data_IF_432990600516
#
_entry.id   IF_432990600516
#
_cell.length_a   1.000
_cell.length_b   1.000
_cell.length_c   1.000
_cell.angle_alpha   90.00
_cell.angle_beta   90.00
_cell.angle_gamma   90.00
#
_symmetry.space_group_name_H-M   'P 1'
#
loop_
_entity.id
_entity.type
_entity.pdbx_description
1 polymer ?
#
# COMPACT_ATOMS: atom_id res chain seq x y z
N UNK A 1 -7.10 -14.71 -0.83
CA UNK A 1 -6.15 -15.29 -1.48
C UNK A 1 -4.98 -15.19 -1.95
N UNK A 2 -4.93 -14.26 -2.46
CA UNK A 2 -3.26 -13.78 -2.86
C UNK A 2 -2.28 -13.33 -1.88
N UNK A 3 -2.62 -12.68 -0.79
CA UNK A 3 -1.81 -11.78 0.31
C UNK A 3 -1.07 -13.40 1.23
N UNK A 4 -2.07 -14.92 1.38
CA UNK A 4 -1.64 -16.00 1.65
C UNK A 4 -0.54 -16.51 1.14
N UNK A 5 0.09 -15.90 0.08
CA UNK A 5 1.03 -16.38 -0.79
C UNK A 5 2.56 -16.44 -0.38
N UNK A 6 2.83 -16.31 0.87
CA UNK A 6 4.12 -16.34 1.84
C UNK A 6 3.96 -17.71 2.64
N UNK A 7 3.07 -18.06 2.83
CA UNK A 7 2.85 -19.62 3.12
C UNK A 7 3.27 -21.35 2.19
N UNK A 8 3.01 -20.30 0.98
CA UNK A 8 3.13 -21.22 -0.19
C UNK A 8 4.38 -21.47 -1.20
N UNK A 9 4.98 -20.44 -0.99
CA UNK A 9 6.25 -19.96 -1.66
C UNK A 9 7.79 -20.95 -1.27
N UNK A 10 7.96 -21.59 -1.99
CA UNK A 10 9.19 -22.11 -1.62
C UNK A 10 10.37 -21.67 -1.41
N UNK A 11 11.30 -22.03 -0.21
CA UNK A 11 12.03 -21.39 0.33
C UNK A 11 13.37 -21.07 -0.75
N UNK A 12 13.81 -22.06 -1.62
CA UNK A 12 14.33 -21.51 -2.54
C UNK A 12 13.92 -21.13 -4.25
N UNK A 13 12.86 -20.22 -3.94
CA UNK A 13 12.10 -19.83 -4.68
C UNK A 13 12.83 -19.03 -5.81
N UNK A 14 14.22 -18.25 -6.06
CA UNK A 14 14.88 -17.30 -6.28
C UNK A 14 16.09 -18.61 -6.70
N UNK A 15 16.37 -19.12 -6.57
CA UNK A 15 18.06 -20.01 -6.71
C UNK A 15 16.92 -20.74 -7.75
N UNK A 16 15.82 -21.62 -7.41
CA UNK A 16 15.19 -22.76 -8.77
C UNK A 16 14.61 -21.75 -9.49
N UNK A 17 14.05 -21.11 -9.78
CA UNK A 17 13.74 -20.20 -11.00
C UNK A 17 14.30 -18.90 -11.42
N UNK A 18 14.57 -18.78 -12.05
CA UNK A 18 15.77 -17.48 -13.33
C UNK A 18 14.87 -16.73 -13.28
N UNK A 19 13.47 -16.56 -13.40
CA UNK A 19 12.43 -15.63 -13.91
C UNK A 19 12.33 -14.65 -12.74
N UNK A 20 11.67 -15.51 -11.37
CA UNK A 20 11.57 -15.49 -10.30
C UNK A 20 12.89 -14.21 -9.63
N UNK A 21 13.95 -14.32 -9.91
CA UNK A 21 15.42 -13.94 -9.34
C UNK A 21 14.93 -12.84 -10.58
N UNK A 22 15.20 -12.64 -11.92
CA UNK A 22 15.37 -11.59 -12.14
C UNK A 22 13.92 -10.34 -12.38
N UNK A 23 12.92 -11.41 -11.80
CA UNK A 23 11.59 -10.08 -11.91
C UNK A 23 12.09 -9.35 -10.16
N UNK A 24 12.86 -10.26 -8.88
CA UNK A 24 12.79 -9.35 -7.42
C UNK A 24 13.87 -8.32 -7.88
N UNK A 25 14.98 -8.89 -8.96
CA UNK A 25 16.24 -7.75 -9.12
C UNK A 25 15.62 -6.87 -9.83
N UNK A 26 14.59 -6.69 -10.67
CA UNK A 26 13.89 -5.61 -11.23
C UNK A 26 12.97 -4.79 -10.42
N UNK A 27 12.67 -5.31 -9.58
CA UNK A 27 11.60 -4.68 -8.39
C UNK A 27 12.29 -4.11 -7.42
N UNK A 28 13.11 -4.83 -6.64
CA UNK A 28 14.75 -3.91 -5.95
C UNK A 28 15.39 -2.54 -6.47
N UNK A 29 15.29 -2.41 -7.75
CA UNK A 29 15.35 -1.04 -8.49
C UNK A 29 14.48 0.47 -7.81
N UNK A 30 13.16 0.10 -8.14
CA UNK A 30 12.14 0.78 -7.45
C UNK A 30 11.20 0.65 -5.87
N UNK A 31 12.06 -0.34 -5.32
CA UNK A 31 11.14 -0.70 -4.11
C UNK A 31 12.25 -1.16 -3.05
N UNK A 32 13.10 -0.20 -2.30
CA UNK A 32 14.23 -0.57 -1.16
C UNK A 32 13.84 -1.17 -0.05
N UNK A 33 12.52 -1.59 0.19
CA UNK A 33 12.18 -2.09 1.25
C UNK A 33 12.06 -3.56 1.04
N UNK A 34 12.20 -4.13 -0.08
CA UNK A 34 12.69 -5.66 -0.85
C UNK A 34 13.59 -6.01 -0.38
N UNK A 35 14.69 -5.27 -0.10
CA UNK A 35 16.41 -5.89 -0.02
C UNK A 35 16.24 -5.77 1.57
N UNK A 36 15.66 -4.36 2.28
CA UNK A 36 15.74 -4.27 3.95
C UNK A 36 15.19 -5.50 5.01
N UNK A 37 14.22 -6.04 4.01
CA UNK A 37 12.98 -6.52 4.77
C UNK A 37 14.03 -8.19 4.74
N UNK A 38 14.28 -8.45 3.61
CA UNK A 38 15.03 -9.46 3.69
C UNK A 38 16.37 -10.01 4.13
N UNK A 39 17.35 -8.51 5.18
CA UNK A 39 18.34 -8.35 5.26
C UNK A 39 18.05 -8.61 6.84
N UNK A 40 17.10 -8.79 7.12
CA UNK A 40 16.30 -8.77 8.73
C UNK A 40 15.55 -10.59 8.83
N UNK A 41 15.31 -10.71 7.68
CA UNK A 41 14.41 -11.93 8.21
C UNK A 41 15.20 -12.99 7.75
N UNK A 42 15.12 -14.19 8.45
CA UNK A 42 15.46 -15.54 7.73
C UNK A 42 14.74 -16.41 6.66
N UNK A 43 13.36 -15.70 6.45
CA UNK A 43 12.81 -16.25 4.72
C UNK A 43 13.34 -15.10 3.50
N UNK A 44 14.26 -15.39 3.36
CA UNK A 44 15.44 -14.28 2.26
C UNK A 44 14.33 -14.24 1.04
N UNK A 45 14.38 -15.49 0.57
CA UNK A 45 14.18 -15.47 -0.83
C UNK A 45 12.57 -14.85 -0.65
N UNK A 46 11.47 -16.32 0.43
CA UNK A 46 10.38 -16.03 0.22
C UNK A 46 9.76 -14.15 0.55
N UNK A 47 10.59 -13.65 0.81
CA UNK A 47 10.36 -12.08 1.54
C UNK A 47 10.31 -11.32 0.59
N UNK A 48 11.67 -11.59 -0.67
CA UNK A 48 11.73 -10.84 -1.68
C UNK A 48 11.20 -11.19 -2.41
N UNK A 49 10.63 -11.99 -2.76
CA UNK A 49 9.46 -12.35 -3.85
C UNK A 49 8.60 -12.31 -3.47
N UNK A 50 8.07 -12.25 -2.45
CA UNK A 50 6.53 -11.98 -1.65
C UNK A 50 6.22 -10.33 -1.91
N UNK A 51 7.55 -9.71 -1.11
CA UNK A 51 7.33 -7.98 -1.21
C UNK A 51 6.80 -7.32 -2.15
N UNK A 52 8.14 -7.95 -3.67
CA UNK A 52 7.89 -7.92 -4.89
C UNK A 52 6.57 -8.08 -5.59
N UNK A 53 6.05 -9.24 -5.10
CA UNK A 53 4.72 -9.75 -6.14
C UNK A 53 3.62 -8.56 -4.87
N UNK A 54 3.51 -8.31 -4.15
CA UNK A 54 2.39 -7.52 -3.24
C UNK A 54 2.68 -6.11 -3.43
N UNK A 55 3.62 -5.38 -4.22
CA UNK A 55 3.73 -4.26 -4.64
C UNK A 55 2.91 -4.01 -6.19
N UNK A 56 3.48 -5.02 -6.70
CA UNK A 56 2.50 -5.64 -7.94
C UNK A 56 0.96 -5.33 -7.97
N UNK A 57 0.78 -6.19 -7.11
CA UNK A 57 -0.70 -6.44 -6.62
C UNK A 57 -1.56 -5.37 -5.98
N UNK A 58 -0.24 -4.36 -5.00
CA UNK A 58 -1.90 -3.08 -5.12
C UNK A 58 -1.03 -1.83 -5.93
N UNK A 59 -0.52 -1.69 -6.82
CA UNK A 59 -0.35 -0.50 -7.86
C UNK A 59 -1.68 -0.76 -8.93
N UNK A 60 -1.70 -2.22 -9.16
CA UNK A 60 -3.09 -3.15 -9.89
C UNK A 60 -4.12 -2.62 -9.45
N UNK A 61 -3.96 -3.04 -8.08
CA UNK A 61 -5.56 -2.07 -7.58
C UNK A 61 -5.39 -0.85 -7.12
N UNK A 62 -4.42 -0.13 -6.71
CA UNK A 62 -4.29 1.15 -7.31
C UNK A 62 -5.50 2.32 -8.46
N UNK A 63 -4.42 1.32 -9.17
CA UNK A 63 -4.88 2.00 -10.94
C UNK A 63 -6.38 1.80 -10.93
N UNK A 64 -6.75 0.36 -10.73
CA UNK A 64 -8.03 0.15 -11.25
C UNK A 64 -9.23 0.74 -9.76
N UNK A 65 -8.89 1.21 -9.26
CA UNK A 65 -9.38 2.39 -7.95
C UNK A 65 -9.77 3.46 -8.64
N UNK A 66 -8.82 3.97 -8.73
CA UNK A 66 -8.45 5.51 -9.45
C UNK A 66 -9.36 5.63 -10.77
N UNK A 67 -8.99 4.34 -11.90
CA UNK A 67 -9.99 4.64 -12.55
C UNK A 67 -11.56 4.58 -12.37
N UNK A 68 -12.20 3.62 -11.52
CA UNK A 68 -13.12 3.58 -10.86
C UNK A 68 -13.94 4.79 -10.50
N UNK A 69 -12.93 5.24 -9.04
CA UNK A 69 -13.67 6.41 -8.87
C UNK A 69 -13.30 7.88 -9.88
N UNK A 70 -12.72 7.58 -10.71
CA UNK A 70 -12.40 8.39 -12.01
C UNK A 70 -14.11 8.58 -12.54
N UNK A 71 -14.23 7.94 -13.37
CA UNK A 71 -15.38 7.19 -13.83
C UNK A 71 -16.72 7.90 -13.03
N UNK A 72 -17.01 7.37 -11.64
CA UNK A 72 -17.72 7.88 -10.54
C UNK A 72 -17.96 9.37 -10.96
N UNK A 73 -16.92 9.97 -10.65
CA UNK A 73 -17.05 11.46 -10.38
C UNK A 73 -17.11 12.22 -11.59
N UNK A 74 -16.79 11.65 -13.15
CA UNK A 74 -16.99 12.22 -14.20
C UNK A 74 -18.09 12.15 -15.00
N UNK A 75 -19.00 10.53 -15.37
CA UNK A 75 -19.80 10.41 -15.80
C UNK A 75 -21.29 10.55 -14.74
N UNK A 76 -20.87 9.60 -13.89
CA UNK A 76 -22.12 9.30 -13.32
C UNK A 76 -22.75 10.28 -11.65
N UNK A 77 -21.61 11.22 -11.78
CA UNK A 77 -22.23 12.27 -10.52
C UNK A 77 -23.25 13.17 -10.37
N UNK A 78 -23.55 13.81 -11.81
CA UNK A 78 -24.27 14.57 -12.11
C UNK A 78 -26.27 13.75 -11.94
N UNK A 79 -25.89 12.00 -12.02
CA UNK A 79 -26.77 11.66 -12.41
C UNK A 79 -27.26 10.59 -10.88
N UNK A 80 -26.17 10.89 -9.96
CA UNK A 80 -26.46 10.08 -8.66
C UNK A 80 -26.33 10.92 -7.56
N UNK A 81 -27.27 11.14 -7.61
CA UNK A 81 -27.16 12.13 -6.01
C UNK A 81 -27.13 11.30 -4.70
N UNK A 82 -26.79 10.42 -4.73
CA UNK A 82 -26.52 9.81 -3.10
C UNK A 82 -24.48 10.01 -3.09
N UNK A 83 -24.36 9.59 -4.29
CA UNK A 83 -22.90 10.35 -4.28
C UNK A 83 -22.15 11.78 -4.02
N UNK A 84 -23.50 12.33 -4.82
CA UNK A 84 -23.21 13.62 -4.41
C UNK A 84 -23.09 14.71 -2.94
N UNK A 85 -24.61 13.38 -2.06
CA UNK A 85 -24.68 14.17 -0.97
C UNK A 85 -23.63 13.25 0.35
N UNK A 86 -22.73 12.25 -0.43
CA UNK A 86 -21.62 11.58 0.10
C UNK A 86 -20.36 12.57 0.18
N UNK A 87 -19.90 13.18 -1.42
CA UNK A 87 -19.07 13.86 -1.40
C UNK A 87 -19.25 15.34 -0.70
N UNK A 88 -20.05 15.59 -0.78
CA UNK A 88 -20.38 16.92 0.19
C UNK A 88 -20.33 16.94 1.79
N UNK A 89 -20.78 15.41 2.38
CA UNK A 89 -20.68 15.12 3.59
C UNK A 89 -19.23 15.44 3.98
N UNK A 90 -18.07 14.84 3.10
CA UNK A 90 -16.86 15.29 3.59
C UNK A 90 -16.22 16.09 4.42
N UNK A 91 -15.74 16.37 5.06
CA UNK A 91 -14.85 16.78 6.15
C UNK A 91 -13.19 16.87 4.97
N UNK A 92 -13.06 18.01 4.44
CA UNK A 92 -11.74 18.44 3.70
C UNK A 92 -11.00 18.72 4.42
N UNK A 93 -10.44 19.10 5.85
CA UNK A 93 -9.30 18.94 6.93
C UNK A 93 -8.85 17.56 7.24
N UNK A 94 -10.49 16.86 7.46
CA UNK A 94 -10.27 15.52 7.97
C UNK A 94 -9.57 14.45 6.75
N UNK A 95 -9.73 14.76 5.82
CA UNK A 95 -9.27 13.96 3.77
C UNK A 95 -7.81 14.66 4.15
N UNK A 96 -7.34 15.28 4.31
CA UNK A 96 -5.81 15.88 4.19
C UNK A 96 -5.08 15.42 5.29
N UNK A 97 -5.77 15.31 7.07
CA UNK A 97 -5.59 14.36 7.46
C UNK A 97 -4.93 12.92 7.27
N UNK A 98 -6.08 11.99 6.71
CA UNK A 98 -6.25 10.98 6.85
C UNK A 98 -5.29 10.29 5.29
N UNK A 99 -5.21 11.27 4.46
CA UNK A 99 -4.22 10.82 3.46
C UNK A 99 -2.77 11.41 4.06
N UNK A 100 -2.23 11.97 4.77
CA UNK A 100 -1.41 12.76 4.86
C UNK A 100 -0.97 11.32 6.05
N UNK A 101 -1.46 10.83 7.06
CA UNK A 101 -1.43 9.64 7.75
C UNK A 101 -0.71 8.37 6.59
N UNK A 102 -1.74 8.39 5.88
CA UNK A 102 -1.64 7.12 4.79
C UNK A 102 -0.35 7.54 4.02
N UNK A 103 0.19 8.88 3.70
CA UNK A 103 1.33 8.91 3.33
C UNK A 103 2.82 8.67 4.03
N UNK A 104 2.54 8.92 5.11
CA UNK A 104 3.36 8.77 6.00
C UNK A 104 3.76 6.90 6.70
N UNK A 105 2.55 6.45 7.11
CA UNK A 105 2.54 4.70 6.63
C UNK A 105 3.26 4.02 5.39
N UNK A 106 2.77 4.56 4.18
CA UNK A 106 3.74 4.15 2.95
C UNK A 106 5.20 4.79 3.18
N UNK A 107 4.82 5.70 3.34
CA UNK A 107 6.57 6.04 3.69
C UNK A 107 7.50 5.08 4.31
N UNK A 108 7.21 4.85 5.68
CA UNK A 108 7.53 3.86 6.68
C UNK A 108 7.90 2.82 5.74
N UNK A 109 6.87 1.76 5.55
CA UNK A 109 7.07 0.75 4.13
C UNK A 109 8.33 0.79 3.72
N UNK A 110 8.20 2.22 2.70
CA UNK A 110 8.92 1.81 1.50
C UNK A 110 10.26 1.76 1.47
N UNK A 111 10.54 2.76 2.79
CA UNK A 111 12.15 3.01 3.29
C UNK A 111 12.31 2.06 4.06
N UNK A 112 11.78 0.89 4.70
CA UNK A 112 11.92 0.02 5.92
C UNK A 112 12.08 0.52 7.19
N UNK A 113 11.99 1.56 7.66
CA UNK A 113 12.16 2.22 8.96
C UNK A 113 11.62 1.14 9.57
N UNK A 114 10.56 0.70 9.80
CA UNK A 114 9.71 -0.20 10.72
C UNK A 114 10.66 -1.42 11.14
N UNK A 115 11.52 -1.57 10.27
CA UNK A 115 12.27 -2.93 10.71
C UNK A 115 14.07 -2.49 10.98
N UNK A 116 14.46 -1.27 10.92
CA UNK A 116 15.63 -0.70 10.85
C UNK A 116 15.80 0.00 11.93
N UNK A 117 15.07 1.41 12.76
CA UNK A 117 15.26 2.04 13.67
C UNK A 117 13.79 1.92 14.18
N UNK A 118 12.94 1.26 13.62
CA UNK A 118 11.72 1.34 14.46
C UNK A 118 11.06 2.31 14.62
N UNK A 119 9.45 2.38 14.41
CA UNK A 119 8.64 3.53 14.13
C UNK A 119 8.25 4.37 15.82
N UNK A 120 8.40 4.95 15.82
CA UNK A 120 7.74 6.19 17.35
C UNK A 120 6.65 6.81 16.52
N UNK A 121 5.48 6.44 17.40
CA UNK A 121 4.21 7.09 17.20
C UNK A 121 3.13 7.81 18.44
N UNK A 122 3.74 8.73 19.08
CA UNK A 122 2.78 9.08 19.83
C UNK A 122 3.76 8.29 20.96
N UNK A 123 2.92 7.73 22.12
CA UNK A 123 3.75 6.71 23.09
C UNK A 123 3.63 5.23 22.05
N UNK A 124 3.52 5.04 21.75
CA UNK A 124 3.83 3.35 20.52
C UNK A 124 5.33 3.12 20.21
N UNK A 125 5.83 2.23 20.43
CA UNK A 125 6.98 1.53 19.70
C UNK A 125 7.26 0.54 19.33
N UNK A 126 6.85 0.20 17.69
CA UNK A 126 6.82 -0.42 17.08
C UNK A 126 8.40 -1.02 16.59
N UNK A 127 9.21 -2.18 16.63
CA UNK A 127 10.04 -2.53 16.03
C UNK A 127 9.67 -3.91 15.57
N UNK A 128 10.36 -4.63 14.24
CA UNK A 128 9.56 -5.74 13.70
C UNK A 128 10.92 -6.74 13.04
N UNK A 129 10.96 -7.48 12.79
CA UNK A 129 12.02 -8.49 12.85
C UNK A 129 12.02 -9.63 11.61
N UNK A 130 10.60 -9.63 11.21
CA UNK A 130 9.96 -10.37 10.54
C UNK A 130 10.68 -12.03 10.76
N UNK A 131 10.43 -12.54 11.76
CA UNK A 131 11.05 -13.79 12.36
C UNK A 131 9.84 -14.92 11.68
N UNK A 132 9.23 -14.54 11.39
CA UNK A 132 7.88 -15.20 11.34
C UNK A 132 7.25 -15.16 9.94
N UNK A 133 6.59 -16.28 8.87
CA UNK A 133 6.10 -16.19 7.84
C UNK A 133 4.67 -15.68 7.94
N UNK A 134 4.24 -15.68 9.25
CA UNK A 134 2.45 -14.79 9.83
C UNK A 134 3.07 -13.72 9.94
N UNK A 135 4.23 -13.16 10.41
CA UNK A 135 4.49 -11.62 10.71
C UNK A 135 4.51 -10.70 9.30
N UNK A 136 5.53 -11.50 8.71
CA UNK A 136 5.86 -11.35 6.80
C UNK A 136 3.95 -10.46 6.42
N UNK A 137 3.41 -11.97 6.73
CA UNK A 137 2.45 -12.02 6.21
C UNK A 137 0.98 -10.85 6.94
N UNK A 138 1.35 -10.23 7.80
CA UNK A 138 0.22 -9.38 8.45
C UNK A 138 0.68 -8.29 8.19
N UNK A 139 2.09 -7.44 8.42
CA UNK A 139 2.42 -6.52 7.82
C UNK A 139 2.66 -5.74 6.44
N UNK A 140 3.08 -6.89 5.81
CA UNK A 140 2.49 -6.53 4.27
C UNK A 140 1.38 -6.33 3.85
N UNK A 141 0.48 -7.42 4.47
CA UNK A 141 -1.21 -7.01 4.44
C UNK A 141 -1.57 -5.61 5.02
N UNK A 142 -1.36 -5.06 6.14
CA UNK A 142 -1.49 -3.74 7.26
C UNK A 142 -1.02 -2.62 5.99
N UNK A 143 0.31 -3.12 5.12
CA UNK A 143 0.67 -2.11 4.37
C UNK A 143 -0.07 -1.71 3.37
N UNK A 144 -0.27 -2.82 2.25
CA UNK A 144 -1.80 -2.94 1.49
C UNK A 144 -2.57 -2.18 2.17
N UNK A 145 -3.55 -2.49 3.10
CA UNK A 145 -4.17 -1.67 3.64
C UNK A 145 -4.06 0.01 3.92
N UNK A 146 -3.03 0.26 4.50
CA UNK A 146 -2.91 1.38 4.34
C UNK A 146 -2.71 1.99 3.29
N UNK A 147 -1.87 1.56 2.35
CA UNK A 147 -1.79 2.31 0.64
C UNK A 147 -3.40 2.35 -0.28
N UNK A 148 -3.71 1.30 -0.03
CA UNK A 148 -5.33 1.55 -0.67
C UNK A 148 -6.16 2.48 0.36
N UNK A 149 -5.77 3.10 1.24
CA UNK A 149 -6.82 3.58 2.23
C UNK A 149 -6.00 5.32 1.78
N UNK A 150 -5.06 5.22 1.33
CA UNK A 150 -4.08 6.31 0.85
C UNK A 150 -4.91 6.78 -0.30
N UNK A 151 -4.64 5.75 -1.59
CA UNK A 151 -5.38 6.06 -2.43
C UNK A 151 -6.91 6.52 -2.64
N UNK A 152 -7.79 5.75 -1.51
CA UNK A 152 -9.24 6.20 -1.58
C UNK A 152 -9.41 7.65 -0.62
N UNK A 153 -8.59 7.84 0.14
CA UNK A 153 -8.39 9.86 0.91
C UNK A 153 -7.63 10.27 -0.38
N UNK A 154 -7.02 10.57 -0.94
CA UNK A 154 -6.42 11.19 -2.30
C UNK A 154 -7.72 11.36 -3.09
N UNK A 155 -8.38 10.37 -3.36
CA UNK A 155 -9.56 10.56 -4.77
C UNK A 155 -10.82 11.44 -3.77
N UNK A 156 -11.04 10.82 -2.53
CA UNK A 156 -11.75 11.35 -2.05
C UNK A 156 -11.63 13.21 -2.24
N UNK A 157 -10.36 13.39 -1.64
CA UNK A 157 -9.85 14.56 -0.69
C UNK A 157 -10.05 15.20 -2.39
N UNK A 158 -9.41 15.08 -3.03
CA UNK A 158 -9.51 15.91 -5.10
C UNK A 158 -10.65 16.14 -5.48
N UNK A 159 -11.72 15.03 -5.33
CA UNK A 159 -13.57 15.75 -5.58
C UNK A 159 -14.00 16.59 -4.94
N UNK A 160 -13.73 16.06 -3.26
CA UNK A 160 -14.33 17.45 -2.34
C UNK A 160 -13.85 19.01 -2.64
N UNK A 161 -12.30 19.11 -2.80
CA UNK A 161 -11.82 20.16 -3.27
C UNK A 161 -12.03 20.57 -4.67
N UNK A 162 -12.22 19.47 -5.71
CA UNK A 162 -12.75 20.14 -7.39
C UNK A 162 -14.36 20.99 -6.82
N UNK A 163 -15.08 19.91 -6.37
CA UNK A 163 -16.80 20.52 -6.23
C UNK A 163 -16.65 21.49 -5.34
N UNK A 164 -15.57 22.05 -4.20
CA UNK A 164 -15.87 23.49 -2.93
C UNK A 164 -15.49 24.44 -4.16
N UNK A 165 -14.76 24.41 -5.07
CA UNK A 165 -13.98 25.33 -6.18
C UNK A 165 -14.90 25.54 -7.36
N UNK A 166 -16.03 24.72 -7.84
CA UNK A 166 -16.41 24.73 -9.05
C UNK A 166 -18.21 25.12 -8.75
N UNK A 167 -18.98 24.56 -7.70
CA UNK A 167 -19.94 24.67 -7.70
C UNK A 167 -20.57 25.70 -6.30
N UNK A 168 -19.13 26.20 -5.73
CA UNK A 168 -19.33 27.99 -5.19
C UNK A 168 -18.60 28.86 -5.84
#
# INVERSE_FOLDING_TARGET
>A
MFALGIFIIPGDILSSYPICAKFVNFMKQYFPNVQIFSDVSPFKQEIEFYTSYMWVIGLLWAAEMTFYATCCYTIFYREDKELQEKVKSFSWPLLIFAFGMSIFGIYVYYTGYIVTGGVSFMAWSIEIDFATKFEIFQYILLFQAIFMFGVAMFVALFCTLFYKIYEN
#
